data_IF_254506938096
#
_entry.id   IF_254506938096
#
_cell.length_a   1.000
_cell.length_b   1.000
_cell.length_c   1.000
_cell.angle_alpha   90.00
_cell.angle_beta   90.00
_cell.angle_gamma   90.00
#
_symmetry.space_group_name_H-M   'P 1'
#
loop_
_entity.id
_entity.type
_entity.pdbx_description
1 polymer ?
#
# COMPACT_ATOMS: atom_id res chain seq x y z
N UNK A 1 -64.25 -29.24 -7.69
CA UNK A 1 -63.03 -29.67 -8.23
C UNK A 1 -62.03 -28.60 -8.10
N UNK A 2 -61.44 -28.74 -6.71
CA UNK A 2 -60.62 -27.71 -6.00
C UNK A 2 -58.87 -27.81 -6.97
N UNK A 3 -58.73 -26.69 -7.37
CA UNK A 3 -57.38 -26.45 -7.82
C UNK A 3 -56.44 -25.97 -6.43
N UNK A 4 -55.51 -26.13 -6.39
CA UNK A 4 -54.64 -25.78 -5.32
C UNK A 4 -53.20 -25.61 -6.20
N UNK A 5 -53.12 -24.22 -5.81
CA UNK A 5 -51.92 -23.56 -6.54
C UNK A 5 -50.96 -23.43 -5.24
N UNK A 6 -49.87 -23.81 -5.76
CA UNK A 6 -48.75 -23.64 -5.03
C UNK A 6 -48.12 -22.87 -5.60
N UNK A 7 -47.72 -21.51 -4.66
CA UNK A 7 -46.92 -20.46 -4.46
C UNK A 7 -45.38 -21.00 -4.06
N UNK A 8 -44.24 -21.24 -4.91
CA UNK A 8 -43.44 -21.73 -4.32
C UNK A 8 -42.40 -20.44 -5.04
N UNK A 9 -42.05 -19.37 -3.79
CA UNK A 9 -41.27 -18.34 -3.03
C UNK A 9 -40.00 -19.22 -3.63
N UNK A 10 -39.19 -18.67 -4.89
CA UNK A 10 -37.83 -18.69 -4.84
C UNK A 10 -37.01 -17.47 -4.70
N UNK A 11 -36.33 -18.05 -3.14
CA UNK A 11 -35.39 -16.76 -2.59
C UNK A 11 -34.21 -16.88 -3.39
N UNK A 12 -33.78 -16.12 -4.54
CA UNK A 12 -32.33 -15.60 -4.85
C UNK A 12 -31.85 -14.80 -4.36
N UNK A 13 -30.76 -15.74 -3.15
CA UNK A 13 -29.34 -14.81 -3.03
C UNK A 13 -28.65 -14.50 -3.54
N UNK A 14 -28.70 -13.52 -4.23
CA UNK A 14 -27.35 -12.91 -4.72
C UNK A 14 -26.54 -12.35 -3.66
N UNK A 15 -25.42 -13.51 -3.68
CA UNK A 15 -24.08 -13.54 -2.77
C UNK A 15 -23.76 -12.05 -3.73
N UNK A 16 -23.21 -10.85 -3.18
CA UNK A 16 -22.81 -10.16 -3.45
C UNK A 16 -20.96 -10.37 -3.58
N UNK A 17 -20.52 -10.66 -4.91
CA UNK A 17 -19.01 -11.08 -4.83
C UNK A 17 -18.04 -9.71 -4.57
N UNK A 18 -17.80 -9.58 -3.34
CA UNK A 18 -17.06 -8.56 -2.99
C UNK A 18 -15.77 -8.40 -3.93
N UNK A 19 -16.00 -7.20 -5.23
CA UNK A 19 -15.35 -6.79 -6.29
C UNK A 19 -14.05 -6.27 -5.94
N UNK A 20 -13.28 -7.26 -5.89
CA UNK A 20 -11.63 -5.91 -5.59
C UNK A 20 -11.57 -5.47 -6.67
N UNK A 21 -11.25 -3.86 -6.46
CA UNK A 21 -10.44 -3.07 -7.48
C UNK A 21 -9.58 -3.55 -8.24
N UNK A 22 -10.10 -2.87 -9.54
CA UNK A 22 -8.77 -2.88 -10.43
C UNK A 22 -7.61 -2.20 -9.70
N UNK A 23 -6.34 -2.20 -9.83
CA UNK A 23 -5.33 -1.35 -9.48
C UNK A 23 -4.98 0.10 -10.35
N UNK A 24 -5.22 1.06 -10.02
CA UNK A 24 -5.21 1.98 -10.81
C UNK A 24 -3.21 2.40 -11.63
N UNK A 25 -3.43 2.88 -12.41
CA UNK A 25 -2.28 2.66 -13.39
C UNK A 25 -0.99 3.18 -12.63
N UNK A 26 -1.16 4.19 -11.20
CA UNK A 26 0.32 5.28 -10.88
C UNK A 26 0.33 4.09 -10.01
N UNK A 27 -0.45 3.18 -9.18
CA UNK A 27 -0.96 2.54 -7.73
C UNK A 27 0.35 0.97 -8.28
N UNK A 28 -0.07 0.75 -9.49
CA UNK A 28 0.87 -0.56 -10.46
C UNK A 28 1.84 -0.45 -11.12
N UNK A 29 2.24 0.65 -11.15
CA UNK A 29 3.78 1.54 -11.57
C UNK A 29 4.67 1.31 -9.97
N UNK A 30 4.04 2.09 -9.17
CA UNK A 30 4.62 2.34 -7.82
C UNK A 30 4.77 0.61 -7.45
N UNK A 31 3.77 0.03 -7.03
CA UNK A 31 4.09 -1.73 -7.13
C UNK A 31 5.43 -2.21 -7.43
N UNK A 32 5.37 -2.15 -8.79
CA UNK A 32 6.02 -2.19 -9.76
C UNK A 32 7.33 -1.72 -9.76
N UNK A 33 7.57 -0.85 -9.29
CA UNK A 33 8.74 0.09 -9.25
C UNK A 33 9.33 0.12 -7.63
N UNK A 34 8.47 -0.99 -6.82
CA UNK A 34 8.80 -1.18 -5.29
C UNK A 34 9.54 -2.66 -5.11
N UNK A 35 9.14 -2.93 -5.98
CA UNK A 35 9.35 -5.09 -6.52
C UNK A 35 10.74 -4.68 -7.13
N UNK A 36 11.38 -3.63 -7.90
CA UNK A 36 12.13 -3.96 -8.78
C UNK A 36 13.21 -2.68 -8.27
N UNK A 37 12.74 -2.27 -7.26
CA UNK A 37 14.23 -1.43 -6.47
C UNK A 37 15.21 -2.09 -5.73
N UNK A 38 14.12 -3.39 -5.49
CA UNK A 38 14.96 -5.06 -4.89
C UNK A 38 14.61 -4.25 -3.36
N UNK A 39 15.04 -3.60 -2.78
CA UNK A 39 14.97 -3.55 -1.23
C UNK A 39 14.85 -2.33 -1.08
N UNK A 40 14.30 -1.83 0.57
CA UNK A 40 14.13 -0.41 0.94
C UNK A 40 15.51 0.51 1.02
N UNK A 41 15.47 1.70 0.74
CA UNK A 41 16.67 2.42 0.59
C UNK A 41 16.84 3.01 1.79
N UNK A 42 15.44 3.60 1.86
CA UNK A 42 15.30 4.58 2.94
C UNK A 42 14.48 3.93 4.40
N UNK A 43 15.08 2.68 5.22
CA UNK A 43 14.77 2.08 6.27
C UNK A 43 14.58 2.75 7.18
N UNK A 44 12.90 3.19 8.09
CA UNK A 44 12.22 3.39 9.12
C UNK A 44 12.71 2.81 10.07
N UNK A 45 12.05 1.48 10.27
CA UNK A 45 12.56 0.25 11.05
C UNK A 45 12.55 -0.92 10.46
N UNK A 46 13.80 -1.76 10.45
CA UNK A 46 14.05 -3.22 9.97
C UNK A 46 13.85 -4.17 11.13
N UNK A 47 14.68 -5.29 10.93
CA UNK A 47 14.54 -6.59 11.42
C UNK A 47 12.85 -7.04 11.33
N UNK A 48 12.15 -7.56 10.89
CA UNK A 48 11.03 -7.86 11.10
C UNK A 48 10.50 -8.92 9.97
N UNK A 49 9.64 -9.72 10.49
CA UNK A 49 9.83 -11.12 9.58
C UNK A 49 8.32 -11.35 9.19
N UNK A 50 7.88 -11.58 7.43
CA UNK A 50 6.56 -11.87 7.03
C UNK A 50 6.20 -13.33 7.36
N UNK A 51 6.89 -14.17 7.69
CA UNK A 51 6.49 -15.92 8.17
C UNK A 51 7.43 -16.20 9.13
N UNK A 52 7.05 -16.70 10.15
CA UNK A 52 8.18 -17.80 11.29
C UNK A 52 8.92 -17.85 10.18
N UNK A 53 10.28 -17.88 10.47
CA UNK A 53 11.43 -18.54 9.95
C UNK A 53 11.79 -18.04 8.86
N UNK A 54 11.49 -16.97 8.30
CA UNK A 54 11.99 -16.39 6.86
C UNK A 54 13.30 -15.89 7.22
N UNK A 55 13.87 -15.48 8.67
CA UNK A 55 14.92 -15.19 9.21
C UNK A 55 16.20 -16.10 8.89
N UNK A 56 16.19 -17.16 8.01
CA UNK A 56 17.17 -17.99 7.27
C UNK A 56 17.57 -19.17 8.19
N UNK A 57 16.57 -19.35 8.98
CA UNK A 57 16.81 -20.75 9.65
C UNK A 57 16.83 -22.31 8.84
N UNK A 58 16.26 -22.52 7.73
CA UNK A 58 16.24 -23.40 6.77
C UNK A 58 17.34 -23.24 5.96
N UNK A 59 17.68 -25.03 5.70
CA UNK A 59 18.94 -25.10 4.71
C UNK A 59 19.19 -24.39 3.46
N UNK A 60 17.98 -23.91 2.56
CA UNK A 60 17.56 -23.34 1.38
C UNK A 60 17.04 -21.89 1.44
N UNK A 61 16.45 -21.38 2.75
CA UNK A 61 16.03 -19.96 2.67
C UNK A 61 16.81 -19.08 3.25
N UNK A 62 17.31 -17.98 2.29
CA UNK A 62 17.94 -16.74 2.57
C UNK A 62 16.82 -15.99 3.61
N UNK A 63 17.82 -15.62 4.76
CA UNK A 63 17.34 -14.53 5.89
C UNK A 63 16.79 -13.38 4.87
N UNK A 64 15.02 -13.12 4.71
CA UNK A 64 14.56 -11.69 3.97
C UNK A 64 13.74 -11.19 5.59
N UNK A 65 14.88 -10.23 5.61
CA UNK A 65 14.73 -9.07 6.82
C UNK A 65 13.66 -8.09 6.27
N UNK A 66 12.47 -7.63 6.51
CA UNK A 66 11.65 -6.70 6.05
C UNK A 66 11.45 -5.69 7.09
N UNK A 67 11.33 -4.52 6.19
CA UNK A 67 11.56 -2.99 6.30
C UNK A 67 10.09 -2.48 6.40
N UNK A 68 9.94 -1.62 7.33
CA UNK A 68 9.25 -0.44 7.11
C UNK A 68 9.29 0.83 6.37
N UNK A 69 9.42 1.03 5.03
CA UNK A 69 9.86 1.90 4.08
C UNK A 69 9.81 3.44 3.87
N UNK A 70 10.38 4.37 4.30
CA UNK A 70 9.99 5.80 4.15
C UNK A 70 10.75 6.17 2.85
N UNK A 71 10.89 5.28 1.54
CA UNK A 71 11.68 5.73 0.09
C UNK A 71 10.71 7.01 -0.41
N UNK A 72 9.31 6.90 -0.11
CA UNK A 72 8.52 7.59 -0.77
C UNK A 72 7.96 9.05 0.06
N UNK A 73 8.27 9.07 1.74
CA UNK A 73 8.13 9.73 2.59
C UNK A 73 7.94 11.29 1.56
N UNK A 74 8.71 11.77 1.15
CA UNK A 74 8.90 13.25 0.90
C UNK A 74 8.40 13.44 -0.72
N UNK A 75 7.99 12.53 -1.45
CA UNK A 75 7.67 13.06 -2.84
C UNK A 75 6.22 12.48 -2.76
N UNK A 76 5.62 11.02 -2.19
CA UNK A 76 4.46 10.50 -2.56
C UNK A 76 3.81 10.82 -0.97
N UNK A 77 4.78 10.95 0.32
CA UNK A 77 4.24 11.02 1.56
C UNK A 77 3.68 9.91 1.52
N UNK A 78 4.07 9.03 1.63
CA UNK A 78 3.74 6.79 1.89
C UNK A 78 4.70 6.67 2.39
N UNK A 79 4.33 5.67 3.25
CA UNK A 79 4.97 4.49 3.96
C UNK A 79 4.64 3.09 3.63
N UNK A 80 5.84 2.15 3.00
CA UNK A 80 5.15 1.05 2.90
C UNK A 80 6.24 -0.59 2.93
N UNK A 81 5.99 -1.70 3.34
CA UNK A 81 6.58 -2.51 3.94
C UNK A 81 7.02 -2.90 2.56
N UNK A 82 8.50 -3.74 3.06
CA UNK A 82 9.25 -4.02 1.84
C UNK A 82 10.20 -5.07 2.01
N UNK A 83 10.55 -6.19 2.04
CA UNK A 83 11.67 -7.19 1.87
C UNK A 83 12.86 -7.17 0.94
N UNK A 84 14.37 -8.34 0.97
CA UNK A 84 14.98 -7.82 -0.06
C UNK A 84 14.64 -8.67 -1.34
N UNK A 85 15.26 -8.66 -2.38
CA UNK A 85 15.28 -9.08 -3.37
C UNK A 85 13.97 -8.86 -4.15
N UNK A 86 13.19 -7.98 -3.87
CA UNK A 86 11.84 -7.57 -4.49
C UNK A 86 10.69 -8.31 -3.97
N UNK A 87 10.80 -8.74 -2.61
CA UNK A 87 9.68 -9.07 -1.98
C UNK A 87 9.11 -8.02 -1.36
N UNK A 88 7.88 -8.83 -1.22
CA UNK A 88 6.84 -7.63 -0.30
C UNK A 88 6.54 -8.60 0.66
N UNK A 89 5.45 -8.22 1.06
CA UNK A 89 5.08 -8.95 2.90
C UNK A 89 3.98 -10.02 2.50
N UNK A 90 3.66 -11.16 3.29
CA UNK A 90 2.52 -11.60 3.29
C UNK A 90 1.24 -11.00 3.17
N UNK A 91 -0.08 -11.82 3.90
CA UNK A 91 -0.58 -11.60 4.63
C UNK A 91 -1.42 -12.61 5.23
N UNK A 92 -1.13 -12.44 7.03
CA UNK A 92 -1.55 -13.50 7.56
C UNK A 92 -2.97 -12.63 8.22
N UNK A 93 -3.89 -13.21 9.13
CA UNK A 93 -5.27 -13.21 9.40
C UNK A 93 -5.18 -12.44 11.22
N UNK A 94 -5.63 -11.20 11.61
CA UNK A 94 -5.83 -10.61 12.33
C UNK A 94 -7.36 -11.09 12.49
N UNK A 95 -8.06 -11.64 13.55
CA UNK A 95 -9.07 -11.81 14.41
C UNK A 95 -9.50 -10.74 15.18
N UNK A 96 -8.90 -9.96 15.86
CA UNK A 96 -9.46 -8.79 16.97
C UNK A 96 -10.67 -8.28 16.78
N UNK A 97 -10.68 -7.51 17.88
CA UNK A 97 -11.71 -6.46 18.29
C UNK A 97 -13.19 -7.34 18.35
N UNK A 98 -14.19 -6.95 18.01
CA UNK A 98 -15.68 -7.78 17.95
C UNK A 98 -15.50 -8.55 17.20
N UNK A 99 -15.97 -9.76 18.15
CA UNK A 99 -16.46 -11.34 17.84
C UNK A 99 -18.00 -11.24 17.86
N UNK A 100 -18.33 -12.49 17.01
CA UNK A 100 -19.75 -12.61 16.93
C UNK A 100 -20.84 -11.53 16.11
N UNK A 101 -19.83 -10.98 15.20
CA UNK A 101 -20.92 -10.02 14.56
C UNK A 101 -21.77 -10.50 13.54
N UNK A 102 -22.42 -9.62 13.05
CA UNK A 102 -23.35 -10.08 11.83
C UNK A 102 -22.80 -10.85 10.89
N UNK A 103 -21.21 -10.60 10.27
CA UNK A 103 -20.95 -10.57 9.27
C UNK A 103 -19.56 -11.74 9.54
N UNK A 104 -19.63 -12.44 11.39
CA UNK A 104 -19.23 -13.38 11.32
C UNK A 104 -19.41 -14.49 10.93
N UNK A 105 -18.37 -15.39 10.32
CA UNK A 105 -19.17 -16.76 9.15
C UNK A 105 -18.10 -18.21 9.91
N UNK A 106 -17.65 -17.74 11.11
CA UNK A 106 -16.86 -18.81 12.16
C UNK A 106 -15.22 -19.11 11.69
N UNK A 107 -15.31 -18.41 10.59
CA UNK A 107 -13.73 -18.55 10.20
C UNK A 107 -12.57 -18.11 11.04
N UNK A 108 -13.00 -17.18 11.65
CA UNK A 108 -11.83 -16.92 12.99
C UNK A 108 -11.43 -17.71 14.11
N UNK A 109 -13.12 -18.63 14.09
CA UNK A 109 -12.85 -19.75 15.45
C UNK A 109 -11.84 -20.82 15.23
N UNK A 110 -10.53 -20.54 13.89
CA UNK A 110 -9.29 -20.96 13.78
C UNK A 110 -8.52 -20.73 15.14
N UNK A 111 -8.40 -19.22 14.84
CA UNK A 111 -7.60 -18.86 15.54
C UNK A 111 -7.78 -18.88 17.38
N UNK A 112 -5.75 -19.03 17.14
CA UNK A 112 -5.57 -19.61 18.42
C UNK A 112 -5.04 -18.25 19.83
N UNK A 113 -4.77 -17.28 18.88
CA UNK A 113 -4.48 -15.86 19.23
C UNK A 113 -5.32 -14.32 19.52
N UNK A 114 -7.02 -14.71 19.01
CA UNK A 114 -7.70 -13.78 18.90
C UNK A 114 -7.88 -13.39 19.66
N UNK A 115 -7.56 -11.76 19.79
CA UNK A 115 -7.97 -10.79 21.61
C UNK A 115 -9.44 -10.05 21.05
N UNK A 116 -10.26 -9.61 22.11
CA UNK A 116 -11.60 -9.24 22.15
C UNK A 116 -11.30 -7.78 21.82
N UNK A 117 -10.07 -7.18 22.00
CA UNK A 117 -9.61 -5.86 21.55
C UNK A 117 -8.69 -4.90 20.26
N UNK A 118 -9.25 -4.69 19.27
CA UNK A 118 -7.72 -3.84 18.65
C UNK A 118 -7.10 -3.11 19.30
N UNK A 119 -6.02 -2.26 18.69
CA UNK A 119 -5.04 -1.23 19.43
C UNK A 119 -5.49 0.19 19.46
N UNK A 120 -7.13 0.47 18.88
CA UNK A 120 -7.57 1.67 18.86
C UNK A 120 -8.88 1.43 18.66
N UNK A 121 -9.47 0.65 19.82
CA UNK A 121 -10.62 0.67 20.19
C UNK A 121 -11.18 1.62 20.94
N UNK A 122 -10.45 2.25 22.14
CA UNK A 122 -10.44 3.69 22.28
C UNK A 122 -10.59 4.70 21.81
N UNK A 123 -9.96 4.78 20.66
CA UNK A 123 -10.18 5.73 20.17
C UNK A 123 -11.50 5.89 18.87
N UNK A 124 -11.58 4.52 18.77
CA UNK A 124 -13.16 4.43 18.04
C UNK A 124 -14.38 5.00 18.82
N UNK A 125 -13.70 4.59 19.75
CA UNK A 125 -15.36 4.53 21.01
C UNK A 125 -15.49 6.43 20.59
N UNK A 126 -13.94 6.67 21.15
CA UNK A 126 -14.60 8.25 21.51
C UNK A 126 -14.84 9.26 19.96
N UNK A 127 -15.22 8.28 18.41
CA UNK A 127 -16.02 8.79 18.09
C UNK A 127 -17.39 8.90 18.30
N UNK A 128 -17.81 8.18 19.23
CA UNK A 128 -19.43 8.42 19.53
C UNK A 128 -20.32 8.19 18.31
N UNK A 129 -20.15 7.38 17.71
CA UNK A 129 -20.55 6.32 16.86
C UNK A 129 -21.91 5.03 16.75
N UNK A 130 -21.56 4.88 18.19
CA UNK A 130 -21.87 3.61 18.76
C UNK A 130 -21.20 2.22 18.92
N UNK A 131 -20.64 2.55 17.50
CA UNK A 131 -19.36 1.39 17.19
C UNK A 131 -18.45 1.08 18.34
N UNK A 132 -17.88 0.17 19.26
CA UNK A 132 -17.12 -0.64 20.20
C UNK A 132 -15.39 -0.34 20.02
N UNK A 133 -15.58 -1.22 19.19
CA UNK A 133 -14.43 -1.41 18.86
C UNK A 133 -14.51 -1.98 17.11
N UNK A 134 -13.86 -2.11 16.26
CA UNK A 134 -13.22 -2.87 15.18
C UNK A 134 -14.08 -4.34 15.04
N UNK A 135 -14.58 -4.75 13.81
CA UNK A 135 -14.93 -5.94 13.68
C UNK A 135 -14.23 -6.46 12.20
N UNK A 136 -13.00 -7.94 12.71
CA UNK A 136 -12.48 -8.24 11.63
C UNK A 136 -13.11 -8.75 10.40
N UNK A 137 -14.10 -9.38 10.84
CA UNK A 137 -15.31 -9.64 9.60
C UNK A 137 -16.02 -8.92 8.86
N UNK A 138 -16.21 -7.45 9.52
CA UNK A 138 -17.00 -6.43 8.59
C UNK A 138 -15.83 -5.63 8.52
N UNK A 139 -15.16 -5.08 9.30
CA UNK A 139 -13.87 -4.04 8.96
C UNK A 139 -12.92 -4.70 8.35
N UNK A 140 -12.47 -4.05 7.06
CA UNK A 140 -11.10 -3.96 6.67
C UNK A 140 -10.14 -3.15 6.95
N UNK A 141 -9.35 -4.00 7.96
CA UNK A 141 -8.39 -3.07 8.50
C UNK A 141 -6.69 -4.23 8.41
N UNK A 142 -5.66 -3.22 8.78
CA UNK A 142 -4.39 -3.50 8.69
C UNK A 142 -4.13 -3.81 10.02
N UNK A 143 -3.20 -3.97 10.27
CA UNK A 143 -2.64 -4.40 11.67
C UNK A 143 -0.28 -3.55 11.14
N UNK A 144 -0.35 -2.69 11.68
CA UNK A 144 0.58 -1.82 11.52
C UNK A 144 1.25 -1.39 12.14
N UNK A 145 2.50 -1.22 12.41
CA UNK A 145 3.37 -0.84 13.56
C UNK A 145 3.51 -2.45 14.71
N UNK A 146 4.48 -2.07 15.09
CA UNK A 146 4.80 -3.34 16.55
C UNK A 146 5.27 -2.20 17.65
N UNK A 147 4.49 -2.45 18.76
CA UNK A 147 4.55 -2.44 20.09
C UNK A 147 5.33 -3.52 20.74
N UNK A 148 5.93 -3.17 21.74
CA UNK A 148 6.45 -4.07 22.40
C UNK A 148 7.56 -3.62 23.54
N UNK A 149 8.03 -4.55 24.28
CA UNK A 149 9.09 -4.45 25.51
C UNK A 149 10.37 -5.39 25.34
N UNK A 150 9.61 -6.34 24.51
CA UNK A 150 10.97 -8.07 24.26
C UNK A 150 11.87 -7.59 24.43
N UNK A 151 13.04 -8.19 24.93
CA UNK A 151 15.01 -7.93 24.52
C UNK A 151 14.48 -8.97 23.35
N UNK A 152 15.31 -7.75 22.09
CA UNK A 152 15.86 -8.33 20.78
C UNK A 152 14.46 -8.57 20.00
N UNK A 153 13.03 -8.21 20.53
CA UNK A 153 12.34 -7.38 19.52
C UNK A 153 12.41 -6.44 18.69
N UNK A 154 11.99 -6.23 16.96
CA UNK A 154 12.12 -4.75 16.64
C UNK A 154 10.48 -4.08 17.12
N UNK A 155 10.83 -2.87 16.78
CA UNK A 155 9.34 -1.68 17.37
C UNK A 155 9.39 -1.18 16.21
N UNK A 156 8.00 -0.45 15.96
CA UNK A 156 7.98 0.57 14.62
C UNK A 156 6.56 1.49 15.34
N UNK A 157 6.78 2.64 15.37
CA UNK A 157 5.66 3.48 15.76
C UNK A 157 5.41 3.99 14.46
N UNK A 158 4.18 4.08 13.88
CA UNK A 158 3.60 4.93 12.54
C UNK A 158 3.49 6.15 13.07
N UNK A 159 3.01 6.47 14.14
CA UNK A 159 2.65 8.29 14.49
C UNK A 159 4.20 8.60 14.77
N UNK A 160 5.10 8.39 14.89
CA UNK A 160 6.29 9.03 14.80
C UNK A 160 6.45 9.52 13.41
N UNK A 161 6.36 8.77 12.11
CA UNK A 161 5.92 9.05 10.84
C UNK A 161 4.52 10.01 10.41
N UNK A 162 4.13 10.35 11.13
CA UNK A 162 2.88 11.00 10.95
C UNK A 162 1.81 10.08 10.27
N UNK A 163 1.48 9.34 10.43
CA UNK A 163 0.69 7.76 10.25
C UNK A 163 -0.20 8.03 11.52
N UNK A 164 -1.44 7.99 11.14
CA UNK A 164 -2.50 8.98 12.60
C UNK A 164 -3.69 7.56 12.41
N UNK A 165 -3.85 7.01 13.75
CA UNK A 165 -4.93 6.08 14.47
C UNK A 165 -6.03 6.03 13.75
N UNK A 166 -6.23 4.65 12.75
CA UNK A 166 -7.18 4.71 12.16
C UNK A 166 -7.94 5.23 11.09
N UNK A 167 -6.49 5.68 10.14
CA UNK A 167 -6.08 6.23 9.01
C UNK A 167 -6.36 5.47 7.67
N UNK A 168 -6.50 5.74 6.49
CA UNK A 168 -6.97 4.98 5.60
C UNK A 168 -5.77 4.79 4.79
N UNK A 169 -5.24 2.88 4.91
CA UNK A 169 -4.68 2.59 4.00
C UNK A 169 -5.23 2.09 2.69
N UNK A 170 -3.60 1.61 1.70
CA UNK A 170 -4.10 0.81 0.86
C UNK A 170 -3.54 0.08 0.29
N UNK A 171 -3.96 -1.66 0.03
CA UNK A 171 -3.40 -2.81 0.28
C UNK A 171 -3.59 -3.10 -1.33
N UNK A 172 -2.24 -3.94 -1.64
CA UNK A 172 -2.00 -4.12 -3.57
C UNK A 172 -2.01 -5.78 -3.10
N UNK A 173 -2.86 -6.48 -3.39
CA UNK A 173 -2.69 -8.12 -3.45
C UNK A 173 -2.71 -9.06 -4.57
N UNK A 174 -1.79 -9.37 -4.80
CA UNK A 174 -1.45 -9.75 -6.23
C UNK A 174 -2.21 -11.46 -6.42
N UNK A 175 -3.19 -10.84 -6.89
CA UNK A 175 -4.76 -12.04 -6.79
C UNK A 175 -4.07 -13.56 -7.67
N UNK A 176 -4.06 -14.81 -7.33
CA UNK A 176 -3.36 -16.33 -7.63
C UNK A 176 -4.54 -16.81 -7.67
N UNK A 177 -6.15 -15.64 -7.90
CA UNK A 177 -7.27 -16.50 -8.07
C UNK A 177 -7.61 -17.45 -9.09
N UNK A 178 -6.71 -18.97 -8.68
CA UNK A 178 -6.76 -20.17 -9.50
C UNK A 178 -8.18 -20.28 -10.22
N UNK A 179 -8.80 -20.07 -11.02
CA UNK A 179 -9.60 -19.69 -12.52
C UNK A 179 -9.23 -20.13 -13.49
N UNK A 180 -9.80 -21.13 -14.32
CA UNK A 180 -9.02 -21.69 -15.72
C UNK A 180 -8.84 -20.52 -16.55
N UNK A 181 -7.47 -20.85 -16.99
CA UNK A 181 -6.14 -19.74 -18.19
C UNK A 181 -7.52 -19.69 -19.03
N UNK A 182 -8.28 -19.67 -19.35
CA UNK A 182 -8.91 -19.25 -20.82
C UNK A 182 -9.71 -18.04 -21.00
N UNK A 183 -9.95 -17.44 -19.71
CA UNK A 183 -10.75 -16.16 -19.43
C UNK A 183 -10.65 -14.86 -18.48
N UNK A 184 -9.66 -14.45 -18.15
CA UNK A 184 -9.09 -13.81 -16.95
C UNK A 184 -7.66 -12.96 -17.34
N UNK A 185 -7.71 -11.78 -17.33
CA UNK A 185 -6.62 -10.87 -16.99
C UNK A 185 -5.86 -11.70 -15.67
N UNK A 186 -4.66 -11.11 -15.42
CA UNK A 186 -3.51 -11.11 -14.32
C UNK A 186 -4.46 -9.42 -13.24
N UNK A 187 -5.24 -10.24 -12.34
CA UNK A 187 -6.08 -8.76 -11.75
C UNK A 187 -5.51 -8.71 -11.05
N UNK A 188 -3.78 -7.81 -10.54
CA UNK A 188 -4.01 -7.20 -8.84
C UNK A 188 -5.00 -6.54 -8.49
N UNK A 189 -5.30 -6.87 -7.17
CA UNK A 189 -6.70 -5.53 -7.05
C UNK A 189 -6.17 -5.17 -5.85
N UNK A 190 -6.77 -3.91 -5.74
CA UNK A 190 -6.64 -2.89 -4.64
C UNK A 190 -7.73 -2.33 -3.39
N UNK A 191 -7.53 -2.56 -2.55
CA UNK A 191 -8.45 -2.88 -1.01
C UNK A 191 -7.98 -1.47 -0.47
N UNK A 192 -9.01 -0.92 0.21
CA UNK A 192 -8.69 0.13 1.42
C UNK A 192 -9.02 -0.56 2.76
N UNK A 193 -8.57 -0.28 3.90
CA UNK A 193 -9.01 -0.60 4.77
C UNK A 193 -8.17 0.44 5.58
N UNK A 194 -8.18 0.63 7.08
CA UNK A 194 -7.81 1.30 7.74
C UNK A 194 -6.51 0.56 9.04
N UNK A 195 -5.67 1.47 9.11
CA UNK A 195 -4.95 0.94 10.28
C UNK A 195 -5.55 0.56 11.63
N UNK A 196 -5.95 -0.55 11.99
CA UNK A 196 -7.07 -0.99 12.89
C UNK A 196 -5.90 -1.51 14.31
N UNK A 197 -4.98 -2.26 13.88
CA UNK A 197 -4.22 -3.00 15.02
C UNK A 197 -2.61 -2.62 14.87
N UNK A 198 -1.86 -3.12 15.71
CA UNK A 198 -0.43 -2.74 15.99
C UNK A 198 -0.03 -4.46 16.67
N UNK A 199 1.22 -5.26 15.62
CA UNK A 199 1.52 -6.31 16.26
C UNK A 199 2.35 -6.10 17.72
N UNK A 200 2.16 -7.01 18.67
CA UNK A 200 2.35 -6.98 19.89
C UNK A 200 4.07 -8.19 19.94
N UNK A 201 4.19 -8.29 20.92
CA UNK A 201 5.66 -9.33 21.41
C UNK A 201 4.98 -10.79 21.32
N UNK A 202 4.46 -10.83 20.48
CA UNK A 202 4.00 -12.37 20.64
C UNK A 202 4.48 -13.19 19.71
N UNK A 203 4.28 -14.21 19.68
CA UNK A 203 4.99 -15.59 19.07
C UNK A 203 6.32 -15.37 19.09
N UNK A 204 7.62 -15.67 18.22
CA UNK A 204 8.98 -15.82 18.22
C UNK A 204 9.86 -14.96 17.69
N UNK A 205 9.43 -14.41 16.62
CA UNK A 205 10.21 -13.16 16.14
C UNK A 205 8.75 -11.81 15.84
N UNK A 206 9.32 -10.67 15.69
CA UNK A 206 8.94 -9.50 15.27
C UNK A 206 7.59 -9.37 13.34
N UNK A 207 6.47 -9.80 13.96
CA UNK A 207 5.93 -10.18 12.59
C UNK A 207 5.72 -8.59 12.06
N UNK A 208 4.95 -8.84 10.81
CA UNK A 208 4.77 -7.77 9.94
C UNK A 208 3.66 -8.34 9.00
N UNK A 209 2.63 -7.74 8.40
CA UNK A 209 1.85 -8.42 6.81
C UNK A 209 0.22 -8.81 7.26
N UNK A 210 0.51 -8.45 8.26
CA UNK A 210 -1.40 -9.03 9.01
C UNK A 210 -2.16 -8.31 8.73
N UNK A 211 -3.70 -8.97 8.71
CA UNK A 211 -5.03 -7.99 7.96
C UNK A 211 -6.20 -8.57 8.57
N UNK A 212 -7.23 -7.91 8.84
CA UNK A 212 -8.36 -8.38 9.25
C UNK A 212 -8.61 -9.39 8.36
N UNK A 213 -9.83 -10.58 8.59
CA UNK A 213 -10.16 -11.82 8.00
C UNK A 213 -10.99 -11.33 6.70
N UNK A 214 -11.89 -9.63 6.87
CA UNK A 214 -12.95 -9.78 5.59
C UNK A 214 -11.53 -8.64 4.62
N UNK A 215 -10.38 -8.03 5.29
CA UNK A 215 -9.34 -7.34 4.29
C UNK A 215 -9.20 -8.92 3.86
N UNK A 216 -8.68 -9.55 4.25
CA UNK A 216 -7.76 -11.02 3.34
C UNK A 216 -9.01 -12.00 2.73
N UNK A 217 -10.05 -11.75 2.87
CA UNK A 217 -11.22 -12.68 2.42
C UNK A 217 -11.42 -11.93 0.68
N UNK A 218 -11.31 -10.21 0.83
CA UNK A 218 -11.47 -9.92 -0.37
C UNK A 218 -10.24 -9.87 -1.33
N UNK A 219 -9.08 -10.04 -1.16
CA UNK A 219 -7.95 -10.47 -1.48
C UNK A 219 -8.10 -11.47 -1.81
N UNK A 220 -8.03 -12.87 -1.76
CA UNK A 220 -7.53 -14.28 -1.75
C UNK A 220 -8.96 -15.07 -1.66
N UNK A 221 -9.96 -14.30 -1.11
CA UNK A 221 -11.34 -15.21 -1.32
C UNK A 221 -11.86 -16.22 -0.04
N UNK A 222 -12.30 -16.94 -0.34
CA UNK A 222 -12.95 -17.81 1.48
C UNK A 222 -12.39 -19.03 1.51
N UNK A 223 -11.19 -19.07 0.87
CA UNK A 223 -10.18 -20.19 1.55
C UNK A 223 -9.22 -19.86 2.36
N UNK A 224 -9.42 -18.22 3.13
CA UNK A 224 -8.73 -17.79 4.00
C UNK A 224 -9.43 -18.23 5.58
N UNK A 225 -8.69 -18.23 6.38
CA UNK A 225 -9.50 -18.44 7.70
C UNK A 225 -8.02 -18.20 9.05
N UNK A 226 -8.67 -17.88 10.16
CA UNK A 226 -7.80 -17.82 11.56
C UNK A 226 -6.48 -17.74 11.54
N UNK A 227 -5.91 -18.86 11.04
CA UNK A 227 -4.66 -20.20 10.85
C UNK A 227 -4.57 -19.95 9.58
N UNK A 228 -4.83 -18.99 8.81
CA UNK A 228 -4.21 -19.77 7.36
C UNK A 228 -4.98 -19.10 6.74
N UNK A 229 -3.73 -17.55 6.58
CA UNK A 229 -3.50 -16.66 5.42
C UNK A 229 -2.63 -17.04 3.93
N UNK A 230 -2.34 -15.99 3.23
CA UNK A 230 -1.28 -15.83 2.24
C UNK A 230 0.20 -15.90 2.18
N UNK A 231 0.37 -17.06 2.38
CA UNK A 231 2.20 -16.80 2.50
C UNK A 231 3.00 -16.29 1.62
N UNK A 232 1.98 -16.00 0.06
CA UNK A 232 3.44 -15.49 -0.96
C UNK A 232 3.57 -14.04 -0.49
N UNK A 233 4.96 -13.57 -0.73
CA UNK A 233 5.75 -12.36 -0.40
C UNK A 233 5.67 -11.49 -1.54
N UNK A 234 3.69 -10.97 -1.75
CA UNK A 234 3.46 -10.24 -2.56
C UNK A 234 2.17 -9.30 -2.64
N UNK A 235 2.17 -9.02 -1.11
CA UNK A 235 0.63 -8.25 -0.47
C UNK A 235 2.03 -6.56 -0.27
N UNK A 236 1.48 -5.02 -0.88
CA UNK A 236 1.63 -4.33 -0.57
C UNK A 236 0.75 -3.73 0.40
N UNK A 237 1.51 -3.35 1.56
CA UNK A 237 0.59 -2.31 2.81
C UNK A 237 1.27 -1.36 1.99
N UNK A 238 0.54 0.12 2.05
CA UNK A 238 0.89 1.79 1.92
C UNK A 238 0.03 2.34 3.15
N UNK A 239 0.48 3.43 3.62
CA UNK A 239 0.27 3.86 5.20
C UNK A 239 0.32 5.43 4.28
N UNK A 240 -0.53 6.45 4.48
CA UNK A 240 -0.91 7.55 4.24
C UNK A 240 -0.42 8.26 5.55
N UNK A 241 1.02 8.92 5.69
CA UNK A 241 0.73 10.00 6.72
C UNK A 241 0.13 11.14 6.15
N UNK A 242 -0.29 11.74 7.49
CA UNK A 242 -1.19 13.47 7.53
C UNK A 242 -2.50 12.92 7.72
N UNK A 243 -3.18 13.96 8.62
CA UNK A 243 -4.49 14.11 9.48
C UNK A 243 -5.57 14.05 8.07
N UNK A 244 -5.51 14.23 7.16
CA UNK A 244 -6.18 13.94 5.74
C UNK A 244 -6.45 12.44 5.53
N UNK A 245 -5.36 11.45 5.62
CA UNK A 245 -5.65 10.50 5.69
C UNK A 245 -6.78 9.86 7.08
N UNK A 246 -7.11 10.35 8.25
CA UNK A 246 -7.97 9.74 9.23
C UNK A 246 -9.59 10.08 8.63
N UNK A 247 -10.53 9.35 8.78
CA UNK A 247 -12.02 9.57 8.25
C UNK A 247 -12.46 10.17 8.94
N UNK A 248 -11.85 9.67 10.69
CA UNK A 248 -12.91 10.53 11.38
C UNK A 248 -14.20 10.10 11.85
N UNK A 249 -14.74 10.52 12.50
CA UNK A 249 -15.95 10.49 12.99
C UNK A 249 -17.38 10.16 12.35
N UNK A 250 -17.39 10.58 11.04
CA UNK A 250 -18.65 11.08 9.81
C UNK A 250 -17.94 10.69 8.77
N UNK A 251 -16.63 10.41 8.70
CA UNK A 251 -16.16 10.44 7.24
C UNK A 251 -15.85 8.85 7.03
N UNK A 252 -16.55 8.06 7.84
CA UNK A 252 -16.40 6.24 7.45
C UNK A 252 -17.77 6.20 8.75
N UNK A 253 -18.55 4.74 7.82
CA UNK A 253 -19.10 3.82 8.62
C UNK A 253 -18.63 2.90 9.66
N UNK A 254 -18.70 3.22 10.93
CA UNK A 254 -17.87 2.51 11.70
C UNK A 254 -19.15 1.85 12.40
N UNK A 255 -20.18 1.77 12.19
CA UNK A 255 -20.90 0.55 12.44
C UNK A 255 -21.97 -0.42 11.49
N UNK A 256 -20.95 -0.20 10.14
CA UNK A 256 -20.83 -1.19 9.25
C UNK A 256 -20.85 -2.67 9.25
N UNK A 257 -21.96 -3.61 9.35
CA UNK A 257 -22.20 -4.77 9.58
C UNK A 257 -21.61 -5.61 8.27
N UNK A 258 -21.03 -5.12 7.47
CA UNK A 258 -20.08 -6.58 6.72
C UNK A 258 -18.85 -5.42 5.81
N UNK A 259 -18.16 -5.81 5.23
CA UNK A 259 -17.07 -5.77 4.62
C UNK A 259 -17.75 -4.22 3.53
N UNK A 260 -18.40 -4.86 2.23
CA UNK A 260 -18.67 -3.60 1.66
C UNK A 260 -19.42 -2.65 1.86
N UNK A 261 -20.27 -2.33 3.37
CA UNK A 261 -20.83 -0.91 3.65
C UNK A 261 -19.45 -0.45 3.94
N UNK A 262 -18.20 -0.99 4.66
CA UNK A 262 -17.62 -0.41 5.23
C UNK A 262 -16.64 0.37 4.25
N UNK A 263 -15.84 -0.44 3.44
CA UNK A 263 -14.93 -0.21 2.59
C UNK A 263 -15.55 0.32 1.54
N UNK A 264 -16.62 1.04 0.55
CA UNK A 264 -17.46 1.43 0.49
C UNK A 264 -17.77 3.08 0.69
N UNK A 265 -17.39 3.29 2.18
CA UNK A 265 -17.86 4.27 2.88
C UNK A 265 -16.93 5.40 2.85
N UNK A 266 -15.10 4.29 3.04
CA UNK A 266 -13.59 5.01 2.66
C UNK A 266 -13.36 5.46 1.74
N UNK A 267 -13.98 4.32 0.30
CA UNK A 267 -13.45 4.19 -1.21
C UNK A 267 -12.68 5.85 -1.51
N UNK A 268 -13.95 6.92 -0.99
CA UNK A 268 -13.80 8.31 -2.23
C UNK A 268 -12.57 8.46 -1.29
N UNK A 269 -11.79 8.93 0.06
CA UNK A 269 -10.95 8.99 0.73
C UNK A 269 -9.77 7.73 0.30
N UNK A 270 -10.10 7.11 0.10
CA UNK A 270 -8.72 5.80 -0.18
C UNK A 270 -7.76 6.47 -1.50
N UNK A 271 -9.35 6.79 -2.58
CA UNK A 271 -9.40 7.23 -3.71
C UNK A 271 -8.49 8.12 -3.97
N UNK A 272 -8.69 9.48 -3.18
CA UNK A 272 -8.00 10.95 -3.00
C UNK A 272 -6.33 10.73 -2.51
N UNK A 273 -5.98 9.93 -1.84
CA UNK A 273 -5.06 9.21 -0.99
C UNK A 273 -3.78 8.83 -2.25
N UNK A 274 -4.10 7.66 -3.06
CA UNK A 274 -3.58 7.09 -3.96
C UNK A 274 -2.98 8.45 -4.99
N UNK A 275 -4.16 9.35 -5.41
CA UNK A 275 -3.54 10.52 -5.69
C UNK A 275 -2.02 11.00 -6.24
N UNK A 276 -1.80 10.80 -5.26
CA UNK A 276 -0.26 11.39 -4.19
C UNK A 276 0.65 10.46 -4.79
N UNK A 277 0.58 9.01 -5.11
CA UNK A 277 1.90 8.25 -5.98
C UNK A 277 1.90 8.70 -6.79
N UNK A 278 3.05 9.01 -7.66
CA UNK A 278 3.38 8.94 -9.18
C UNK A 278 3.08 10.67 -9.65
N UNK A 279 2.15 11.15 -9.22
CA UNK A 279 1.94 12.53 -9.59
C UNK A 279 2.03 13.78 -8.59
N UNK A 280 3.82 13.82 -8.93
CA UNK A 280 4.42 15.24 -8.13
C UNK A 280 3.74 16.23 -9.29
N UNK A 281 2.91 16.86 -7.77
CA UNK A 281 2.33 18.30 -8.25
C UNK A 281 1.83 18.59 -7.18
N UNK A 282 2.24 18.86 -6.28
CA UNK A 282 1.54 20.25 -5.21
C UNK A 282 0.67 20.16 -3.97
N UNK A 283 1.05 20.01 -3.09
CA UNK A 283 0.41 21.35 -1.97
C UNK A 283 1.28 21.27 -0.91
N UNK A 284 2.50 21.74 -1.21
CA UNK A 284 3.29 22.39 0.19
C UNK A 284 2.19 23.28 0.92
N UNK A 285 1.65 23.35 2.05
CA UNK A 285 1.07 24.00 2.70
C UNK A 285 1.51 25.67 2.30
N UNK A 286 0.87 26.80 2.03
CA UNK A 286 0.89 27.75 1.77
C UNK A 286 0.49 28.27 3.44
N UNK A 287 2.48 28.94 3.95
CA UNK A 287 2.58 29.62 5.10
C UNK A 287 1.17 31.09 5.25
N UNK A 288 0.26 30.69 5.12
CA UNK A 288 -0.98 32.06 5.81
C UNK A 288 -0.21 32.23 6.35
N UNK A 289 0.58 33.72 5.72
CA UNK A 289 0.75 34.82 6.77
C UNK A 289 -0.34 35.44 7.09
N UNK A 290 -0.83 35.83 8.26
CA UNK A 290 -1.82 36.82 8.42
C UNK A 290 -1.66 38.21 8.29
N UNK A 291 -1.56 38.64 7.29
CA UNK A 291 -1.63 40.44 7.52
C UNK A 291 -2.71 40.89 7.82
N UNK A 292 -3.04 41.45 8.88
CA UNK A 292 -3.97 42.03 9.01
C UNK A 292 -4.01 43.13 8.69
N UNK A 293 -5.15 43.42 7.35
CA UNK A 293 -5.34 44.35 6.84
C UNK A 293 -7.14 45.38 7.48
N UNK A 294 -7.08 46.12 8.09
CA UNK A 294 -7.81 46.80 8.83
C UNK A 294 -9.01 47.10 7.99
N UNK A 295 -10.16 46.97 7.98
CA UNK A 295 -11.39 47.44 7.42
C UNK A 295 -11.88 49.00 7.46
N UNK A 296 -11.77 49.90 6.96
CA UNK A 296 -12.37 51.11 6.94
C UNK A 296 -12.82 51.88 5.27
N UNK A 297 -13.56 51.72 4.73
CA UNK A 297 -14.25 52.65 3.58
C UNK A 297 -15.59 53.69 4.44
N UNK A 298 -15.77 54.82 3.93
CA UNK A 298 -16.01 55.14 2.61
C UNK A 298 -15.42 56.72 2.05
N UNK A 299 -15.46 56.68 1.11
CA UNK A 299 -15.82 58.20 0.59
C UNK A 299 -15.60 58.43 -1.17
N UNK A 300 -16.79 59.30 -1.52
CA UNK A 300 -16.88 59.56 -2.71
C UNK A 300 -15.74 60.16 -3.46
N UNK A 301 -16.01 60.31 -5.03
CA UNK A 301 -15.53 61.61 -5.81
C UNK A 301 -14.41 62.09 -6.10
N UNK A 302 -13.46 61.58 -7.71
CA UNK A 302 -14.15 62.80 -8.62
C UNK A 302 -12.95 62.08 -9.84
N UNK A 303 -13.26 62.56 -11.00
CA UNK A 303 -12.69 62.11 -12.17
C UNK A 303 -11.72 62.90 -12.68
N UNK A 304 -10.19 62.93 -12.91
CA UNK A 304 -9.27 63.71 -13.67
C UNK A 304 -8.53 62.61 -14.37
N UNK A 305 -8.09 62.50 -15.60
CA UNK A 305 -7.21 62.56 -16.18
C UNK A 305 -5.64 62.14 -16.00
N UNK A 306 -5.33 60.92 -17.20
CA UNK A 306 -3.98 61.21 -17.37
C UNK A 306 -3.01 61.77 -17.72
N UNK A 307 -1.53 62.29 -17.50
CA UNK A 307 -0.98 62.18 -18.95
C UNK A 307 0.52 61.43 -18.42
N UNK A 308 1.02 60.60 -19.54
CA UNK A 308 1.85 59.62 -19.93
C UNK A 308 3.47 60.32 -19.03
N UNK A 309 3.92 59.35 -18.86
CA UNK A 309 5.37 58.82 -19.42
C UNK A 309 6.32 57.79 -19.32
N UNK A 310 7.16 57.41 -19.76
CA UNK A 310 8.19 56.34 -20.06
C UNK A 310 8.93 56.42 -18.75
N UNK A 311 9.47 55.11 -18.03
CA UNK A 311 11.15 54.59 -18.23
C UNK A 311 11.41 53.68 -17.60
N UNK A 312 11.18 52.27 -17.84
CA UNK A 312 12.13 51.26 -17.68
C UNK A 312 13.75 51.57 -17.97
N UNK A 313 14.32 51.38 -16.62
CA UNK A 313 15.90 51.30 -16.65
C UNK A 313 15.85 49.70 -15.55
N UNK A 314 17.05 48.84 -16.40
CA UNK A 314 17.44 47.80 -15.47
C UNK A 314 18.91 47.80 -15.34
N UNK A 315 19.76 47.77 -14.14
CA UNK A 315 21.08 47.65 -14.18
C UNK A 315 22.02 46.11 -14.70
N UNK A 316 22.78 46.85 -15.45
CA UNK A 316 24.11 45.98 -15.88
C UNK A 316 24.70 46.57 -14.51
N UNK A 317 25.85 46.31 -14.02
CA UNK A 317 27.02 45.13 -14.72
C UNK A 317 28.27 44.84 -13.76
N UNK A 318 28.97 43.38 -13.69
CA UNK A 318 29.34 43.16 -12.85
C UNK A 318 30.15 41.80 -14.17
N UNK A 319 31.51 42.06 -14.55
CA UNK A 319 32.41 40.94 -15.64
C UNK A 319 32.85 39.95 -14.79
N UNK A 320 32.74 38.58 -14.95
CA UNK A 320 33.46 38.05 -16.14
C UNK A 320 35.02 37.22 -15.06
N UNK A 321 35.21 36.44 -14.72
CA UNK A 321 36.13 35.56 -14.70
C UNK A 321 35.89 34.06 -15.61
N UNK A 322 36.69 33.76 -16.69
CA UNK A 322 36.81 32.42 -17.29
C UNK A 322 36.45 30.70 -16.49
N UNK A 323 35.98 29.88 -17.43
CA UNK A 323 36.42 28.45 -16.96
C UNK A 323 35.33 27.70 -18.36
N UNK A 324 35.60 27.96 -19.39
CA UNK A 324 35.45 27.00 -20.82
C UNK A 324 35.88 25.14 -20.12
N UNK A 325 34.63 24.27 -20.97
CA UNK A 325 34.67 23.30 -21.81
C UNK A 325 32.87 22.86 -21.94
N UNK A 326 33.02 23.06 -22.68
CA UNK A 326 31.98 21.81 -24.15
C UNK A 326 31.27 22.63 -25.18
N UNK A 327 32.09 22.39 -26.30
CA UNK A 327 31.29 21.71 -27.78
C UNK A 327 32.09 22.24 -28.89
N UNK A 328 32.29 21.32 -29.51
CA UNK A 328 32.43 20.17 -30.30
C UNK A 328 33.07 18.71 -30.72
N UNK A 329 32.22 17.80 -31.26
CA UNK A 329 32.45 18.01 -32.88
C UNK A 329 30.86 17.26 -33.19
N UNK A 330 30.16 17.63 -33.94
CA UNK A 330 28.92 17.60 -34.83
C UNK A 330 28.98 17.83 -36.60
N UNK A 331 29.40 16.73 -37.40
CA UNK A 331 29.72 16.76 -38.84
C UNK A 331 30.54 16.85 -39.44
N UNK A 332 30.96 15.33 -39.34
CA UNK A 332 31.97 15.34 -41.26
C UNK A 332 31.63 14.38 -41.63
N UNK A 333 30.30 14.36 -43.14
CA UNK A 333 30.83 13.42 -44.41
C UNK A 333 30.61 12.04 -44.29
N UNK A 334 28.98 11.69 -45.01
CA UNK A 334 28.55 10.77 -45.85
C UNK A 334 29.82 10.41 -47.12
N UNK A 335 29.32 9.17 -47.68
CA UNK A 335 29.88 8.58 -48.63
C UNK A 335 31.07 7.48 -48.70
N UNK A 336 30.47 6.09 -48.48
CA UNK A 336 29.77 5.35 -49.91
C UNK A 336 29.89 3.90 -49.74
N UNK A 337 28.51 3.79 -50.00
CA UNK A 337 28.95 1.79 -50.65
C UNK A 337 29.09 0.67 -50.80
N UNK A 338 27.98 -0.21 -49.61
CA UNK A 338 27.46 -1.25 -50.80
C UNK A 338 28.63 -2.67 -50.99
N UNK A 339 29.10 -3.90 -50.00
CA UNK A 339 29.00 -4.79 -50.89
C UNK A 339 28.00 -6.02 -50.16
N UNK A 340 27.35 -6.97 -50.53
CA UNK A 340 27.14 -8.22 -49.71
C UNK A 340 27.58 -9.32 -49.68
N UNK A 341 27.10 -10.08 -48.94
CA UNK A 341 27.98 -11.70 -49.47
C UNK A 341 27.87 -12.25 -47.63
N UNK A 342 26.93 -13.75 -47.54
CA UNK A 342 27.23 -14.70 -47.24
C UNK A 342 28.28 -14.57 -45.99
N UNK A 343 28.01 -16.17 -45.13
CA UNK A 343 28.39 -17.37 -44.82
C UNK A 343 29.07 -17.22 -43.37
N UNK A 344 28.40 -18.55 -42.95
CA UNK A 344 29.05 -19.62 -42.26
C UNK A 344 29.36 -19.64 -40.30
N UNK A 345 28.64 -20.05 -39.69
CA UNK A 345 29.02 -21.05 -38.61
C UNK A 345 29.99 -20.41 -37.76
N UNK A 346 29.21 -20.60 -36.19
CA UNK A 346 30.64 -21.02 -35.57
C UNK A 346 29.94 -22.15 -34.11
N UNK A 347 30.00 -23.46 -35.09
CA UNK A 347 30.44 -24.52 -34.12
C UNK A 347 30.28 -23.66 -31.89
N UNK A 348 29.32 -25.05 -31.15
CA UNK A 348 29.27 -25.00 -29.88
C UNK A 348 29.75 -26.20 -29.52
N UNK A 349 31.04 -26.49 -28.63
CA UNK A 349 31.57 -27.58 -28.17
C UNK A 349 30.74 -28.03 -27.39
N UNK A 350 30.24 -29.41 -27.06
CA UNK A 350 29.88 -30.11 -26.17
C UNK A 350 31.12 -30.34 -25.18
N UNK A 351 31.01 -30.24 -24.10
CA UNK A 351 31.72 -31.23 -23.14
C UNK A 351 30.67 -31.55 -21.73
N UNK A 352 30.96 -33.11 -21.88
CA UNK A 352 30.01 -33.72 -20.41
C UNK A 352 31.64 -34.09 -19.65
N UNK A 353 30.62 -33.63 -18.28
CA UNK A 353 31.22 -34.27 -17.08
C UNK A 353 30.49 -34.23 -15.94
N UNK A 354 29.85 -35.94 -16.48
CA UNK A 354 29.41 -36.02 -14.52
C UNK A 354 30.56 -36.57 -13.44
N UNK A 355 30.60 -36.33 -12.30
CA UNK A 355 30.85 -36.90 -11.22
C UNK A 355 29.97 -37.63 -10.22
N UNK A 356 30.51 -39.37 -10.27
CA UNK A 356 29.48 -40.20 -9.58
C UNK A 356 29.49 -40.20 -8.14
N UNK A 357 28.31 -40.21 -7.50
CA UNK A 357 27.82 -40.63 -5.84
C UNK A 357 29.08 -42.03 -5.49
N UNK A 358 29.38 -42.01 -4.25
CA UNK A 358 29.62 -43.22 -3.77
C UNK A 358 27.93 -43.46 -3.11
N UNK A 359 27.66 -44.40 -2.73
CA UNK A 359 26.75 -45.37 -1.55
C UNK A 359 27.10 -44.80 -0.02
N UNK A 360 27.10 -44.75 0.48
CA UNK A 360 27.01 -45.83 1.92
C UNK A 360 25.68 -45.94 2.32
N UNK A 361 25.15 -47.04 3.15
CA UNK A 361 24.70 -47.69 3.56
C UNK A 361 25.10 -48.17 5.13
N UNK A 362 24.43 -47.20 6.13
CA UNK A 362 24.29 -48.02 8.12
C UNK A 362 23.52 -46.83 8.49
#
# INVERSE_FOLDING_TARGET
MVIKSSVAVSLSALAAVAAARDVPANVKSFYNSIRGQGQCRNVLAGGFHSIDGDSGKSPDMKPIDFDYCGDHISDYNVIYLQGKNGQLVNMDIDCDGIQHGPADDGRCGSSGDTQSVTSFADTLRGYGTGQRDLDANAHPYVVFGNTGSRKGFANFDPRKYGVEPLSVMAVVCNNKLRVPITKRKPSVSQIYGVWGDENGDDGSESMVGEASISLATACFGRGINGNSGHDDNDVLYIAFPGKDAVPGAKGAKWNAQNYDEFENSITGLGNKLIQRIGGGGGAAAAAGTSLLLLDLAPGRDTVKALPASLKTTAPTSWSATLGNAAARVVRLLLRRRRVAGKGTARVRVVAHSRPQSPLFTL
#
